data_IF_922298747227
#
_entry.id   IF_922298747227
#
_cell.length_a   1.000
_cell.length_b   1.000
_cell.length_c   1.000
_cell.angle_alpha   90.00
_cell.angle_beta   90.00
_cell.angle_gamma   90.00
#
_symmetry.space_group_name_H-M   'P 1'
#
loop_
_entity.id
_entity.type
_entity.pdbx_description
1 polymer ?
#
# COMPACT_ATOMS: atom_id res chain seq x y z
N UNK A 1 -31.41 -2.70 58.58
CA UNK A 1 -31.33 -1.48 57.29
C UNK A 1 -29.79 -1.21 56.74
N UNK A 2 -29.91 -1.03 55.57
CA UNK A 2 -28.51 -0.54 55.00
C UNK A 2 -27.45 -1.48 54.58
N UNK A 3 -27.27 -1.84 53.27
CA UNK A 3 -27.02 -1.23 52.16
C UNK A 3 -27.01 -2.12 50.81
N UNK A 4 -27.57 -1.93 49.90
CA UNK A 4 -27.11 -2.85 48.60
C UNK A 4 -25.89 -1.99 47.77
N UNK A 5 -25.82 -2.08 47.15
CA UNK A 5 -24.86 -1.67 45.66
C UNK A 5 -23.72 -1.67 45.13
N UNK A 6 -23.38 -3.03 44.46
CA UNK A 6 -22.15 -2.90 43.49
C UNK A 6 -22.25 -3.99 42.18
N UNK A 7 -23.11 -3.34 40.84
CA UNK A 7 -22.84 -4.05 40.03
C UNK A 7 -23.45 -3.76 38.71
N UNK A 8 -22.62 -2.64 38.43
CA UNK A 8 -23.23 -1.75 36.59
C UNK A 8 -22.15 -1.14 36.48
N UNK A 9 -21.14 -1.97 36.01
CA UNK A 9 -20.07 -1.33 35.25
C UNK A 9 -19.58 -2.64 34.26
N UNK A 10 -19.53 -3.35 33.73
CA UNK A 10 -19.67 -4.74 32.66
C UNK A 10 -20.07 -4.45 31.89
N UNK A 11 -21.07 -3.99 31.39
CA UNK A 11 -22.02 -4.43 30.20
C UNK A 11 -21.97 -3.35 28.72
N UNK A 12 -20.70 -2.21 29.01
CA UNK A 12 -20.77 -0.87 28.02
C UNK A 12 -19.44 -1.41 27.32
N UNK A 13 -18.66 -2.69 27.30
CA UNK A 13 -17.42 -2.69 26.39
C UNK A 13 -18.07 -3.56 25.17
N UNK A 14 -19.13 -4.15 25.83
CA UNK A 14 -19.76 -5.16 24.29
C UNK A 14 -20.41 -5.02 23.16
N UNK A 15 -21.00 -3.20 24.09
CA UNK A 15 -21.73 -2.50 22.68
C UNK A 15 -21.12 -1.88 21.71
N UNK A 16 -19.23 -1.20 21.78
CA UNK A 16 -18.88 -0.68 21.09
C UNK A 16 -18.08 -1.66 20.39
N UNK A 17 -18.00 -2.95 19.97
CA UNK A 17 -17.28 -3.96 19.58
C UNK A 17 -18.45 -4.55 18.50
N UNK A 18 -19.38 -4.57 19.22
CA UNK A 18 -20.68 -4.73 18.06
C UNK A 18 -21.25 -3.63 17.20
N UNK A 19 -21.16 -2.57 17.38
CA UNK A 19 -21.23 -1.32 16.80
C UNK A 19 -19.62 -1.17 15.74
N UNK A 20 -18.53 -1.50 16.16
CA UNK A 20 -17.34 -1.25 15.45
C UNK A 20 -17.57 -2.53 13.68
N UNK A 21 -18.11 -3.83 14.76
CA UNK A 21 -18.27 -4.74 13.28
C UNK A 21 -19.39 -4.61 12.47
N UNK A 22 -20.46 -3.55 13.31
CA UNK A 22 -21.91 -3.31 12.18
C UNK A 22 -20.90 -2.16 11.21
N UNK A 23 -20.66 -1.54 11.39
CA UNK A 23 -20.25 -0.59 10.67
C UNK A 23 -18.94 -0.67 9.51
N UNK A 24 -18.11 -1.78 10.52
CA UNK A 24 -17.35 -2.56 9.14
C UNK A 24 -17.76 -2.96 8.21
N UNK A 25 -19.16 -3.85 8.26
CA UNK A 25 -20.23 -4.25 7.44
C UNK A 25 -21.00 -4.10 6.32
N UNK A 26 -21.34 -2.55 6.86
CA UNK A 26 -21.76 -1.35 5.87
C UNK A 26 -21.16 -0.13 5.38
N UNK A 27 -19.65 -0.49 5.52
CA UNK A 27 -18.78 0.34 4.80
C UNK A 27 -18.18 -0.69 4.08
N UNK A 28 -18.64 -1.55 3.45
CA UNK A 28 -18.32 -3.09 2.33
C UNK A 28 -18.35 -2.17 1.30
N UNK A 29 -17.32 -1.45 0.86
CA UNK A 29 -16.74 -0.89 -0.41
C UNK A 29 -17.33 -1.95 -1.28
N UNK A 30 -18.36 -1.46 -2.57
CA UNK A 30 -18.32 -2.70 -3.37
C UNK A 30 -16.85 -2.60 -4.85
N UNK A 31 -16.17 -3.63 -3.76
CA UNK A 31 -14.58 -3.85 -4.61
C UNK A 31 -15.22 -4.79 -5.77
N UNK A 32 -15.67 -4.33 -6.95
CA UNK A 32 -15.59 -4.59 -8.05
C UNK A 32 -14.23 -5.46 -8.26
N UNK A 33 -14.31 -6.27 -8.23
CA UNK A 33 -12.44 -7.27 -8.59
C UNK A 33 -12.18 -6.70 -10.24
N UNK A 34 -12.89 -6.24 -10.71
CA UNK A 34 -12.33 -6.04 -12.43
C UNK A 34 -12.60 -4.83 -13.26
N UNK A 35 -11.68 -4.40 -14.03
CA UNK A 35 -11.76 -3.07 -14.65
C UNK A 35 -13.14 -3.48 -15.53
N UNK A 36 -13.41 -4.25 -16.34
CA UNK A 36 -14.48 -5.02 -17.29
C UNK A 36 -16.12 -5.33 -16.02
N UNK A 37 -17.08 -4.78 -16.49
CA UNK A 37 -18.70 -4.87 -15.64
C UNK A 37 -18.67 -6.58 -15.53
N UNK A 38 -19.72 -7.07 -14.87
CA UNK A 38 -19.52 -8.46 -14.68
C UNK A 38 -20.43 -8.95 -15.76
N UNK A 39 -21.31 -7.99 -16.22
CA UNK A 39 -22.21 -8.06 -17.16
C UNK A 39 -21.68 -8.13 -18.60
N UNK A 40 -20.83 -7.62 -19.14
CA UNK A 40 -20.06 -7.62 -20.17
C UNK A 40 -19.14 -9.11 -20.16
N UNK A 41 -18.72 -9.93 -18.81
CA UNK A 41 -17.67 -10.76 -18.73
C UNK A 41 -18.77 -11.97 -18.87
N UNK A 42 -19.75 -11.76 -19.06
CA UNK A 42 -20.82 -12.78 -18.31
C UNK A 42 -21.44 -12.90 -19.82
N UNK A 43 -21.35 -11.94 -20.38
CA UNK A 43 -21.90 -12.26 -22.27
C UNK A 43 -20.86 -12.82 -22.90
N UNK A 44 -19.42 -13.15 -22.54
CA UNK A 44 -18.82 -13.58 -23.45
C UNK A 44 -18.39 -15.18 -22.38
N UNK A 45 -17.95 -15.27 -21.21
CA UNK A 45 -17.55 -15.95 -20.35
C UNK A 45 -18.34 -16.18 -19.29
N UNK A 46 -19.87 -16.32 -18.96
CA UNK A 46 -20.69 -16.65 -18.30
C UNK A 46 -19.94 -17.67 -16.79
N UNK A 47 -19.04 -18.51 -16.95
CA UNK A 47 -18.07 -19.37 -15.88
C UNK A 47 -17.14 -18.57 -15.46
N UNK A 48 -16.54 -17.66 -16.16
CA UNK A 48 -15.06 -16.26 -15.41
C UNK A 48 -16.14 -15.46 -14.69
N UNK A 49 -17.60 -14.81 -15.19
CA UNK A 49 -18.41 -14.20 -14.33
C UNK A 49 -18.72 -14.56 -13.18
N UNK A 50 -18.90 -16.33 -13.11
CA UNK A 50 -19.49 -16.68 -11.83
C UNK A 50 -18.26 -16.79 -11.14
N UNK A 51 -16.98 -17.71 -11.82
CA UNK A 51 -15.97 -17.83 -10.44
C UNK A 51 -15.53 -16.49 -10.06
N UNK A 52 -15.67 -15.22 -10.40
CA UNK A 52 -14.38 -13.72 -10.30
C UNK A 52 -15.65 -13.40 -8.91
N UNK A 53 -17.30 -13.43 -9.30
CA UNK A 53 -18.05 -12.92 -8.21
C UNK A 53 -18.10 -14.12 -6.95
N UNK A 54 -17.83 -15.55 -7.09
CA UNK A 54 -18.08 -16.03 -6.01
C UNK A 54 -16.50 -16.70 -5.09
N UNK A 55 -15.29 -16.68 -6.03
CA UNK A 55 -14.05 -17.05 -5.73
C UNK A 55 -13.32 -15.38 -5.67
N UNK A 56 -13.60 -14.57 -5.50
CA UNK A 56 -12.62 -13.05 -5.53
C UNK A 56 -13.64 -12.18 -4.73
N UNK A 57 -14.61 -11.95 -4.75
CA UNK A 57 -15.38 -11.07 -4.37
C UNK A 57 -16.37 -11.71 -3.21
N UNK A 58 -17.26 -12.51 -3.40
CA UNK A 58 -17.93 -13.01 -2.07
C UNK A 58 -17.23 -13.90 -1.11
N UNK A 59 -15.59 -14.81 -1.64
CA UNK A 59 -14.92 -15.33 -0.65
C UNK A 59 -13.37 -14.30 -0.32
N UNK A 60 -13.13 -14.36 -1.40
CA UNK A 60 -11.01 -14.05 -1.09
C UNK A 60 -11.37 -12.64 -0.62
N UNK A 61 -11.57 -12.00 -0.83
CA UNK A 61 -11.56 -10.03 -0.67
C UNK A 61 -12.77 -10.25 1.19
N UNK A 62 -13.37 -10.91 1.32
CA UNK A 62 -14.11 -10.82 2.51
C UNK A 62 -13.27 -11.67 3.85
N UNK A 63 -12.41 -12.18 3.43
CA UNK A 63 -11.64 -13.01 4.30
C UNK A 63 -10.72 -11.80 5.62
N UNK A 64 -11.08 -12.09 6.72
CA UNK A 64 -10.53 -11.14 7.73
C UNK A 64 -8.75 -11.28 7.76
N UNK A 65 -8.33 -11.83 7.58
CA UNK A 65 -6.97 -12.50 8.26
C UNK A 65 -6.02 -11.48 7.48
N UNK A 66 -6.58 -10.65 6.03
CA UNK A 66 -5.59 -9.77 5.66
C UNK A 66 -6.92 -8.37 5.20
N UNK A 67 -6.47 -7.22 5.83
CA UNK A 67 -7.48 -6.26 5.80
C UNK A 67 -7.12 -5.99 3.59
N UNK A 68 -8.34 -5.03 3.97
CA UNK A 68 -9.06 -4.41 2.10
C UNK A 68 -7.43 -3.46 1.65
N UNK A 69 -7.24 -3.15 2.59
CA UNK A 69 -5.81 -2.25 2.57
C UNK A 69 -4.44 -2.80 2.01
N UNK A 70 -4.20 -3.89 2.71
CA UNK A 70 -3.31 -4.33 2.53
C UNK A 70 -3.04 -5.54 1.26
N UNK A 71 -4.54 -6.11 1.57
CA UNK A 71 -4.51 -7.12 -0.33
C UNK A 71 -4.87 -6.26 -1.06
N UNK A 72 -5.02 -4.72 -1.13
CA UNK A 72 -5.03 -3.70 -2.44
C UNK A 72 -3.29 -3.85 -2.77
N UNK A 73 -2.80 -3.46 -1.86
CA UNK A 73 -1.18 -3.37 -1.43
C UNK A 73 -0.54 -4.75 -2.73
N UNK A 74 -1.23 -5.63 -2.16
CA UNK A 74 -0.36 -7.04 -2.88
C UNK A 74 -1.18 -7.50 -4.50
N UNK A 75 -2.08 -7.26 -4.73
CA UNK A 75 -2.93 -6.73 -5.79
C UNK A 75 -2.27 -5.62 -6.94
N UNK A 76 -2.01 -4.71 -6.41
CA UNK A 76 -1.23 -3.79 -7.25
C UNK A 76 0.02 -3.70 -7.25
N UNK A 77 0.80 -4.62 -6.47
CA UNK A 77 2.39 -4.68 -6.38
C UNK A 77 2.59 -5.92 -7.60
N UNK A 78 1.76 -6.42 -7.52
CA UNK A 78 1.31 -8.19 -8.54
C UNK A 78 1.26 -7.22 -10.22
N UNK A 79 0.41 -6.99 -10.05
CA UNK A 79 0.20 -6.47 -11.24
C UNK A 79 1.04 -5.19 -11.98
N UNK A 80 1.72 -4.60 -11.21
CA UNK A 80 2.99 -3.83 -11.69
C UNK A 80 4.07 -4.78 -12.42
N UNK A 81 4.54 -5.59 -11.22
CA UNK A 81 5.52 -6.78 -11.36
C UNK A 81 4.88 -7.94 -12.62
N UNK A 82 3.85 -7.96 -12.96
CA UNK A 82 3.25 -8.69 -14.50
C UNK A 82 3.46 -7.86 -15.58
N UNK A 83 3.31 -6.86 -15.48
CA UNK A 83 3.34 -5.41 -16.39
C UNK A 83 1.82 -5.44 -16.99
N UNK A 84 0.88 -5.79 -16.05
CA UNK A 84 -0.47 -6.02 -16.48
C UNK A 84 -1.66 -4.13 -15.91
N UNK A 85 -1.21 -3.42 -17.05
CA UNK A 85 -1.94 -1.88 -17.06
C UNK A 85 -2.89 -2.16 -17.17
N UNK A 86 -3.68 -2.87 -17.84
CA UNK A 86 -5.14 -2.90 -18.38
C UNK A 86 -6.36 -2.99 -16.91
N UNK A 87 -5.69 -3.79 -16.11
CA UNK A 87 -6.21 -3.43 -14.65
C UNK A 87 -5.78 -3.22 -13.94
N UNK A 88 -4.51 -2.59 -14.14
CA UNK A 88 -3.96 -1.90 -12.92
C UNK A 88 -4.74 -0.10 -12.49
N UNK A 89 -5.16 0.18 -13.52
CA UNK A 89 -5.99 1.42 -13.28
C UNK A 89 -7.02 0.92 -12.38
N UNK A 90 -8.05 0.24 -12.15
CA UNK A 90 -8.98 -0.15 -11.41
C UNK A 90 -8.81 -0.49 -9.90
N UNK A 91 -7.25 -1.17 -10.30
CA UNK A 91 -6.71 -1.65 -8.85
C UNK A 91 -5.98 -0.31 -7.97
N UNK A 92 -5.68 0.56 -8.45
CA UNK A 92 -4.98 1.44 -7.79
C UNK A 92 -6.41 2.45 -7.44
N UNK A 93 -7.71 2.72 -7.60
CA UNK A 93 -8.81 3.47 -7.23
C UNK A 93 -8.86 2.74 -6.08
N UNK A 94 -9.29 1.03 -6.20
CA UNK A 94 -9.55 0.15 -4.89
C UNK A 94 -8.34 0.29 -4.22
N UNK A 95 -7.42 0.79 -4.38
CA UNK A 95 -6.60 0.51 -2.93
C UNK A 95 -6.27 2.04 -2.26
N UNK A 96 -6.89 3.06 -2.80
CA UNK A 96 -7.22 4.45 -2.85
C UNK A 96 -8.07 4.35 -1.82
N UNK A 97 -9.31 3.72 -2.16
CA UNK A 97 -10.58 3.93 -1.60
C UNK A 97 -10.81 2.48 -0.30
N UNK A 98 -9.86 2.02 -0.42
CA UNK A 98 -8.96 0.71 0.83
C UNK A 98 -8.07 1.35 1.57
N UNK A 99 -8.25 3.07 1.58
CA UNK A 99 -6.86 4.13 2.37
C UNK A 99 -5.78 3.26 2.18
N UNK A 100 -5.01 2.90 0.84
CA UNK A 100 -4.07 2.95 0.70
C UNK A 100 -3.27 4.68 0.04
N UNK A 101 -2.55 4.92 0.70
CA UNK A 101 -2.23 6.89 0.49
C UNK A 101 -1.31 6.98 -0.66
N UNK A 102 -1.74 8.16 -1.80
CA UNK A 102 -0.86 8.13 -2.84
C UNK A 102 0.82 7.86 -2.92
N UNK A 103 1.03 8.55 -1.24
CA UNK A 103 2.71 8.48 -0.88
C UNK A 103 3.19 7.04 -1.28
N UNK A 104 2.04 6.06 -0.42
CA UNK A 104 2.40 5.12 -0.33
C UNK A 104 2.59 4.15 -1.92
N UNK A 105 1.35 4.59 -2.68
CA UNK A 105 1.38 4.05 -4.00
C UNK A 105 2.94 4.44 -4.58
N UNK A 106 3.28 5.72 -4.38
CA UNK A 106 4.27 6.07 -5.11
C UNK A 106 5.30 5.16 -4.73
N UNK A 107 5.99 4.78 -3.38
CA UNK A 107 7.01 4.56 -2.94
C UNK A 107 6.86 2.74 -3.53
N UNK A 108 5.50 2.28 -3.36
CA UNK A 108 5.14 0.93 -4.05
C UNK A 108 5.72 0.94 -5.22
N UNK A 109 6.03 2.08 -6.32
CA UNK A 109 6.03 1.91 -7.42
C UNK A 109 7.47 1.85 -7.96
N UNK A 110 8.39 2.76 -6.78
CA UNK A 110 9.53 3.30 -6.73
C UNK A 110 10.28 1.88 -6.38
N UNK A 111 9.80 0.86 -5.41
CA UNK A 111 10.53 -0.39 -4.93
C UNK A 111 10.59 -1.39 -5.85
N UNK A 112 9.40 -1.53 -6.98
CA UNK A 112 9.01 -2.28 -7.97
C UNK A 112 9.85 -2.32 -8.87
N UNK A 113 10.66 -0.51 -9.46
CA UNK A 113 11.45 -0.53 -10.18
C UNK A 113 12.72 -1.69 -9.96
N UNK A 114 13.31 -1.59 -8.83
CA UNK A 114 14.44 -2.34 -8.55
C UNK A 114 14.02 -3.48 -8.11
N UNK A 115 12.52 -4.41 -8.17
CA UNK A 115 12.71 -5.81 -7.90
C UNK A 115 11.98 -6.45 -9.38
N UNK A 116 11.26 -5.79 -9.58
CA UNK A 116 10.48 -6.17 -10.96
C UNK A 116 10.68 -5.45 -12.42
N UNK A 117 11.67 -4.73 -12.61
CA UNK A 117 12.40 -3.78 -13.66
C UNK A 117 11.98 -2.53 -13.76
N UNK A 118 12.76 -1.47 -14.12
CA UNK A 118 12.47 -0.29 -15.05
C UNK A 118 11.12 0.08 -15.78
N UNK A 119 11.08 -0.80 -16.88
CA UNK A 119 9.94 -0.70 -17.42
C UNK A 119 8.63 -0.99 -16.78
N UNK A 120 8.60 -1.58 -15.94
CA UNK A 120 7.22 -2.08 -15.44
C UNK A 120 6.71 -0.78 -14.43
N UNK A 121 7.76 -0.41 -13.75
CA UNK A 121 7.45 0.73 -12.99
C UNK A 121 7.08 2.07 -13.78
N UNK A 122 7.61 2.39 -14.85
CA UNK A 122 7.43 3.02 -15.93
C UNK A 122 5.73 3.30 -16.47
N UNK A 123 5.74 2.16 -16.87
CA UNK A 123 4.58 0.96 -16.76
C UNK A 123 3.04 1.89 -16.23
N UNK A 124 3.53 1.56 -15.08
CA UNK A 124 2.90 1.77 -13.60
C UNK A 124 2.48 3.25 -13.55
N UNK A 125 3.70 3.95 -13.05
CA UNK A 125 4.03 5.46 -13.66
C UNK A 125 2.68 5.89 -14.04
N UNK A 126 2.36 5.63 -15.76
CA UNK A 126 1.49 6.31 -16.58
C UNK A 126 0.17 5.86 -16.12
N UNK A 127 -0.14 4.99 -15.89
CA UNK A 127 -1.56 4.47 -15.41
C UNK A 127 -2.12 5.38 -14.43
N UNK A 128 -0.81 5.22 -13.19
CA UNK A 128 -1.21 5.90 -11.80
C UNK A 128 -1.71 7.46 -11.71
N UNK A 129 -0.44 8.35 -12.62
CA UNK A 129 -0.69 9.48 -13.35
C UNK A 129 -2.12 10.00 -13.34
N UNK A 130 -2.81 9.40 -14.47
CA UNK A 130 -4.07 9.41 -14.71
C UNK A 130 -5.16 9.11 -13.55
N UNK A 131 -4.88 8.23 -12.66
CA UNK A 131 -5.95 8.31 -11.34
C UNK A 131 -5.87 9.49 -10.44
N UNK A 132 -4.53 10.01 -10.37
CA UNK A 132 -4.04 11.19 -9.39
C UNK A 132 -4.72 12.14 -9.77
N UNK A 133 -4.26 12.56 -11.10
CA UNK A 133 -5.01 13.61 -11.89
C UNK A 133 -6.58 13.76 -11.85
N UNK A 134 -7.17 12.33 -11.85
CA UNK A 134 -8.77 12.29 -11.59
C UNK A 134 -9.23 12.24 -10.15
N UNK A 135 -8.62 11.92 -9.14
CA UNK A 135 -8.81 12.64 -8.25
C UNK A 135 -8.20 13.61 -7.24
N UNK A 136 -7.48 14.56 -8.10
CA UNK A 136 -6.69 15.91 -7.36
C UNK A 136 -5.28 15.45 -6.48
N UNK A 137 -5.25 14.57 -6.53
CA UNK A 137 -3.59 14.27 -5.80
C UNK A 137 -2.49 15.27 -6.26
N UNK A 138 -2.11 16.32 -5.67
CA UNK A 138 -0.95 16.91 -5.88
C UNK A 138 0.41 16.36 -5.92
N UNK A 139 1.10 16.80 -6.90
CA UNK A 139 2.91 16.62 -5.84
C UNK A 139 3.37 16.32 -4.97
N UNK A 140 2.53 17.63 -3.95
CA UNK A 140 3.09 17.68 -2.71
C UNK A 140 2.81 16.86 -1.56
N UNK A 141 1.47 16.10 -2.02
CA UNK A 141 1.07 14.75 -1.51
C UNK A 141 1.86 13.56 -1.54
N UNK A 142 2.97 13.28 -2.37
CA UNK A 142 4.32 12.13 -2.56
C UNK A 142 5.02 12.58 -1.13
N UNK A 143 5.68 11.18 -1.34
CA UNK A 143 6.93 11.22 -0.34
C UNK A 143 8.70 12.48 -1.02
N UNK A 144 8.83 13.08 -0.48
CA UNK A 144 9.98 13.71 -0.68
C UNK A 144 11.08 12.56 -1.23
N UNK A 145 12.07 12.58 -2.22
CA UNK A 145 12.72 12.32 -2.93
C UNK A 145 14.18 11.74 -2.24
N UNK A 146 13.80 12.73 -1.32
CA UNK A 146 15.41 12.96 0.02
C UNK A 146 14.87 12.81 1.19
N UNK A 147 15.42 12.28 2.13
CA UNK A 147 14.99 12.51 3.82
C UNK A 147 15.70 13.36 3.77
N UNK A 148 15.27 13.68 5.41
CA UNK A 148 16.31 14.99 5.93
C UNK A 148 16.72 14.40 6.48
N UNK A 149 18.55 14.81 6.02
CA UNK A 149 19.20 13.88 7.04
C UNK A 149 19.50 14.81 8.33
N UNK A 150 20.24 13.90 9.08
CA UNK A 150 20.67 14.31 10.45
C UNK A 150 21.73 15.43 10.00
N UNK A 151 22.14 16.48 11.13
CA UNK A 151 23.00 17.01 10.52
C UNK A 151 24.55 16.33 10.93
N UNK A 152 25.20 16.57 10.00
CA UNK A 152 26.68 16.13 10.10
C UNK A 152 27.63 16.53 11.46
N UNK A 153 27.79 15.04 12.25
CA UNK A 153 28.56 15.27 13.40
C UNK A 153 30.13 15.57 12.65
N UNK A 154 30.16 16.80 12.92
CA UNK A 154 31.50 17.70 12.08
C UNK A 154 33.23 16.99 12.89
N UNK A 155 32.66 16.66 14.30
CA UNK A 155 33.79 15.92 15.23
C UNK A 155 33.93 14.82 15.35
N UNK A 156 32.81 13.79 14.98
CA UNK A 156 32.86 12.69 14.51
C UNK A 156 33.76 12.45 13.11
N UNK A 157 33.15 12.84 12.01
CA UNK A 157 33.47 13.08 10.68
C UNK A 157 35.22 13.64 10.95
N UNK A 158 35.63 14.80 11.30
CA UNK A 158 36.98 15.01 11.52
C UNK A 158 38.11 13.87 12.18
N UNK A 159 37.47 13.18 13.40
CA UNK A 159 38.62 11.93 13.72
C UNK A 159 38.08 11.01 13.23
N UNK A 160 37.40 10.69 11.87
CA UNK A 160 37.20 9.45 11.43
C UNK A 160 38.34 9.77 9.77
N UNK A 161 37.93 11.01 9.71
CA UNK A 161 38.82 11.97 8.36
C UNK A 161 40.58 10.81 8.95
N UNK A 162 40.63 12.38 9.72
CA UNK A 162 42.33 11.73 10.24
C UNK A 162 42.73 10.03 10.98
N UNK A 163 41.59 9.77 11.31
CA UNK A 163 42.25 7.90 11.57
C UNK A 163 42.26 7.39 10.18
N UNK A 164 41.35 7.75 8.71
CA UNK A 164 41.51 6.84 7.87
C UNK A 164 43.51 7.66 7.28
N UNK A 165 43.66 8.87 7.41
CA UNK A 165 44.35 9.56 7.09
C UNK A 165 45.93 8.86 7.22
N UNK A 166 45.52 8.69 8.49
CA UNK A 166 46.73 7.85 9.43
C UNK A 166 47.11 6.42 9.62
N UNK A 167 45.98 5.58 9.24
CA UNK A 167 45.90 3.96 9.35
C UNK A 167 45.63 3.49 8.13
N UNK A 168 45.21 4.23 7.18
CA UNK A 168 44.40 4.12 6.03
C UNK A 168 45.13 3.91 4.19
N UNK A 169 45.18 5.82 4.70
CA UNK A 169 46.31 6.24 3.72
C UNK A 169 47.56 5.98 3.43
N UNK A 170 48.33 5.75 3.93
CA UNK A 170 49.57 5.77 4.13
C UNK A 170 50.57 4.73 3.09
N UNK A 171 49.58 3.40 3.30
CA UNK A 171 49.49 2.42 2.60
C UNK A 171 49.31 2.56 1.01
N UNK A 172 48.40 3.47 0.62
CA UNK A 172 48.11 4.17 -0.95
C UNK A 172 48.80 4.39 -2.08
N UNK A 173 50.12 5.04 -0.97
CA UNK A 173 51.06 5.93 -1.86
C UNK A 173 52.23 5.53 -1.89
N UNK A 174 52.42 4.08 -1.96
CA UNK A 174 53.79 3.91 -2.54
C UNK A 174 53.45 3.21 -3.89
N UNK A 175 53.96 4.42 -4.63
CA UNK A 175 54.53 3.25 -5.93
C UNK A 175 55.51 2.60 -6.38
N UNK A 176 55.42 0.99 -6.15
CA UNK A 176 56.51 0.66 -6.45
C UNK A 176 57.52 1.22 -7.88
#
# INVERSE_FOLDING_TARGET
MKSVLAAAAMSLVISDFANAEETRGKAMMKIEPSAISEADIRSVSPALARFGREAITEDLWTRDALSPRDRSVVSVAMLIARNQPAELKHYIDVALDSGVTPAELSEIITHLAFYSGWPNAMSAVSVTKAVFETRGVTPDALPDASPDLLPLNQEAEKQRSETVEKKCWPNISRPG
#
